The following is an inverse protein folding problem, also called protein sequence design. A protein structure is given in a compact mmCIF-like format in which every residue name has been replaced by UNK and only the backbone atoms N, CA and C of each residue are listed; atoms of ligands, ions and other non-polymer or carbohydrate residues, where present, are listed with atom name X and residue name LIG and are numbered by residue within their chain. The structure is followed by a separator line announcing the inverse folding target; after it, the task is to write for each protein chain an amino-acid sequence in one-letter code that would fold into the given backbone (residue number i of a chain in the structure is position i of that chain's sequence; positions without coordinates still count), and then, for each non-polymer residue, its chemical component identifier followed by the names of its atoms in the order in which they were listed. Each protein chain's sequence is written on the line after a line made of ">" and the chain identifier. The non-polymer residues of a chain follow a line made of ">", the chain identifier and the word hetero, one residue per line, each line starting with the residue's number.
data_IF_337841716363
#
_entry.id   IF_337841716363
#
_cell.length_a   1.000
_cell.length_b   1.000
_cell.length_c   1.000
_cell.angle_alpha   90.00
_cell.angle_beta   90.00
_cell.angle_gamma   90.00
#
_symmetry.space_group_name_H-M   'P 1'
#
loop_
_entity.id
_entity.type
_entity.pdbx_description
1 polymer ?
#
# COMPACT_ATOMS: atom_id res chain seq x y z
N UNK A 1 5.59 -56.91 90.28
CA UNK A 1 6.36 -56.80 90.33
C UNK A 1 6.51 -54.38 90.28
N UNK A 2 7.61 -53.91 90.64
CA UNK A 2 7.63 -52.43 90.86
C UNK A 2 7.72 -51.22 89.79
N UNK A 3 7.80 -50.09 89.93
CA UNK A 3 6.97 -48.80 90.64
C UNK A 3 7.59 -47.84 89.98
N UNK A 4 6.62 -46.83 89.97
CA UNK A 4 6.83 -45.15 90.08
C UNK A 4 7.58 -44.69 88.93
N UNK A 5 7.49 -43.41 88.37
CA UNK A 5 7.05 -41.99 89.13
C UNK A 5 5.70 -40.79 88.65
N UNK A 6 5.62 -39.89 89.05
CA UNK A 6 5.12 -38.69 88.93
C UNK A 6 5.35 -37.49 89.55
N UNK A 7 4.54 -36.03 89.75
CA UNK A 7 3.62 -36.01 88.34
C UNK A 7 4.07 -34.24 88.12
N UNK A 8 2.89 -33.67 87.69
CA UNK A 8 3.08 -31.79 87.23
C UNK A 8 4.03 -31.91 85.96
N UNK A 9 3.28 -30.47 85.45
CA UNK A 9 2.37 -29.21 85.78
C UNK A 9 1.40 -29.25 85.18
N UNK A 10 0.47 -27.95 85.62
CA UNK A 10 -0.42 -27.17 84.89
C UNK A 10 0.60 -25.84 84.13
N UNK A 11 -0.27 -25.53 82.84
CA UNK A 11 -0.27 -24.54 82.10
C UNK A 11 -1.49 -24.14 81.56
N UNK A 12 -1.94 -22.97 82.07
CA UNK A 12 -3.57 -22.36 81.40
C UNK A 12 -3.18 -21.47 79.94
N UNK A 13 -3.91 -21.73 78.82
CA UNK A 13 -3.96 -21.30 77.76
C UNK A 13 -5.36 -20.61 77.80
N UNK A 14 -5.32 -19.29 77.07
CA UNK A 14 -6.14 -18.48 77.21
C UNK A 14 -6.95 -18.47 75.66
N UNK A 15 -8.75 -18.42 75.67
CA UNK A 15 -9.02 -18.59 74.97
C UNK A 15 -8.56 -17.40 73.56
N UNK A 16 -8.62 -17.91 72.51
CA UNK A 16 -8.16 -17.12 71.83
C UNK A 16 -9.17 -16.13 70.71
N UNK A 17 -9.44 -14.93 70.77
CA UNK A 17 -10.48 -13.93 70.28
C UNK A 17 -9.81 -14.27 68.88
N UNK A 18 -10.26 -14.48 67.72
CA UNK A 18 -9.87 -14.65 66.55
C UNK A 18 -11.04 -13.58 65.94
N UNK A 19 -10.68 -12.00 66.35
CA UNK A 19 -10.79 -11.16 65.42
C UNK A 19 -10.01 -10.85 64.59
N UNK A 20 -10.45 -11.09 63.24
CA UNK A 20 -9.50 -10.54 61.75
C UNK A 20 -10.59 -9.64 61.00
N UNK A 21 -10.60 -8.34 61.71
CA UNK A 21 -10.54 -7.07 61.07
C UNK A 21 -11.21 -6.87 59.27
N UNK A 22 -12.37 -6.07 59.66
CA UNK A 22 -12.94 -5.52 58.55
C UNK A 22 -11.95 -4.02 58.05
N UNK A 23 -11.62 -4.32 56.60
CA UNK A 23 -10.57 -3.88 55.53
C UNK A 23 -11.09 -2.01 55.81
N UNK A 24 -10.10 -1.65 56.49
CA UNK A 24 -10.21 0.01 56.64
C UNK A 24 -10.83 0.80 55.23
N UNK A 25 -12.00 1.48 55.48
CA UNK A 25 -13.33 1.83 54.17
C UNK A 25 -12.08 2.57 52.83
N UNK A 26 -10.46 3.23 53.23
CA UNK A 26 -9.85 3.84 52.11
C UNK A 26 -9.36 2.76 50.97
N UNK A 27 -9.01 1.40 51.87
CA UNK A 27 -8.38 0.01 50.91
C UNK A 27 -9.15 -0.34 49.77
N UNK A 28 -10.90 -0.34 50.29
CA UNK A 28 -11.46 -0.71 49.76
C UNK A 28 -12.10 -0.15 48.62
N UNK A 29 -12.00 1.72 48.85
CA UNK A 29 -12.23 2.49 47.96
C UNK A 29 -11.08 2.68 46.48
N UNK A 30 -9.90 2.38 47.03
CA UNK A 30 -8.38 2.37 46.21
C UNK A 30 -8.74 0.82 45.65
N UNK A 31 -9.53 -0.20 45.65
CA UNK A 31 -9.85 -1.37 44.81
C UNK A 31 -10.72 -0.99 44.05
N UNK A 32 -11.57 -0.41 44.67
CA UNK A 32 -13.18 -0.23 43.72
C UNK A 32 -12.29 0.71 42.65
N UNK A 33 -11.96 1.98 42.67
CA UNK A 33 -11.45 2.81 41.73
C UNK A 33 -10.20 1.89 40.86
N UNK A 34 -9.29 0.92 41.27
CA UNK A 34 -8.74 0.26 40.37
C UNK A 34 -9.31 -0.70 39.45
N UNK A 35 -10.58 -1.91 39.56
CA UNK A 35 -11.42 -1.94 39.25
C UNK A 35 -12.25 -1.53 38.08
N UNK A 36 -12.35 -0.15 38.71
CA UNK A 36 -13.51 0.72 37.93
C UNK A 36 -12.48 1.36 36.53
N UNK A 37 -11.01 1.52 36.95
CA UNK A 37 -10.49 1.61 35.76
C UNK A 37 -9.32 0.65 34.84
N UNK A 38 -9.51 -0.79 34.92
CA UNK A 38 -9.20 -1.50 34.77
C UNK A 38 -10.82 -1.99 33.63
N UNK A 39 -12.18 -2.06 33.98
CA UNK A 39 -13.13 -2.09 33.63
C UNK A 39 -12.86 -0.90 31.94
N UNK A 40 -12.60 0.32 32.52
CA UNK A 40 -12.67 1.64 31.14
C UNK A 40 -11.75 1.55 30.12
N UNK A 41 -10.50 1.01 30.87
CA UNK A 41 -9.32 0.32 29.84
C UNK A 41 -9.97 -0.55 29.20
N UNK A 42 -10.38 -2.02 29.58
CA UNK A 42 -11.05 -2.65 28.90
C UNK A 42 -12.67 -2.41 27.52
N UNK A 43 -12.61 -1.34 27.98
CA UNK A 43 -14.41 -0.98 27.34
C UNK A 43 -13.52 -0.07 26.31
N UNK A 44 -12.74 0.86 26.54
CA UNK A 44 -12.50 1.74 25.46
C UNK A 44 -11.37 0.73 24.83
N UNK A 45 -10.73 -0.17 24.89
CA UNK A 45 -9.79 -1.27 24.37
C UNK A 45 -10.67 -1.59 23.05
N UNK A 46 -11.94 -1.99 23.40
CA UNK A 46 -13.27 -3.26 22.96
C UNK A 46 -13.55 -1.68 22.00
N UNK A 47 -13.66 -0.56 21.91
CA UNK A 47 -14.39 0.72 21.00
C UNK A 47 -13.64 0.52 20.23
N UNK A 48 -11.98 0.68 20.79
CA UNK A 48 -10.95 0.77 19.62
C UNK A 48 -11.00 -0.33 19.05
N UNK A 49 -10.96 -1.63 19.04
CA UNK A 49 -10.96 -2.95 18.56
C UNK A 49 -12.12 -3.06 17.97
N UNK A 50 -13.15 -2.37 17.87
CA UNK A 50 -14.71 -2.29 17.64
C UNK A 50 -14.19 -1.16 16.40
N UNK A 51 -13.81 -0.16 16.29
CA UNK A 51 -13.56 0.50 15.49
C UNK A 51 -12.34 0.70 14.28
N UNK A 52 -11.62 -0.66 14.57
CA UNK A 52 -10.33 -1.34 13.71
C UNK A 52 -10.92 -2.16 13.22
N UNK A 53 -11.89 -3.20 13.34
CA UNK A 53 -12.65 -4.45 13.04
C UNK A 53 -13.78 -3.47 11.92
N UNK A 54 -14.35 -2.49 12.26
CA UNK A 54 -15.63 -1.95 11.19
C UNK A 54 -14.37 -1.23 10.39
N UNK A 55 -13.31 -0.70 10.05
CA UNK A 55 -12.13 -0.31 9.49
C UNK A 55 -11.67 -1.65 8.91
N UNK A 56 -11.56 -1.99 8.98
CA UNK A 56 -11.11 -3.94 8.11
C UNK A 56 -12.34 -4.62 7.54
N UNK A 57 -13.53 -3.97 7.54
CA UNK A 57 -14.50 -3.94 6.81
C UNK A 57 -13.72 -4.04 5.12
N UNK A 58 -13.34 -5.10 4.70
CA UNK A 58 -13.13 -4.56 3.23
C UNK A 58 -14.12 -4.09 2.21
N UNK A 59 -14.34 -2.63 1.57
CA UNK A 59 -15.04 -2.35 0.28
C UNK A 59 -16.09 -3.88 -0.16
N UNK A 60 -17.20 -3.48 -0.38
CA UNK A 60 -18.06 -4.61 -1.27
C UNK A 60 -17.84 -4.43 -2.47
N UNK A 61 -17.53 -6.36 -2.62
CA UNK A 61 -17.10 -6.64 -3.89
C UNK A 61 -18.03 -6.86 -4.85
N UNK A 62 -17.62 -5.34 -5.48
CA UNK A 62 -18.55 -5.15 -6.57
C UNK A 62 -19.05 -4.10 -7.12
N UNK A 63 -18.85 -2.63 -6.74
CA UNK A 63 -18.45 -1.43 -6.98
C UNK A 63 -17.06 -1.41 -7.75
N UNK A 64 -16.84 -0.59 -9.22
CA UNK A 64 -15.81 -0.74 -9.41
C UNK A 64 -14.95 -0.01 -9.04
N UNK A 65 -13.81 0.09 -8.43
CA UNK A 65 -12.85 0.93 -8.28
C UNK A 65 -12.61 1.90 -9.18
N UNK A 66 -13.33 2.94 -9.01
CA UNK A 66 -13.09 3.85 -10.78
C UNK A 66 -11.96 4.66 -9.62
N UNK A 67 -10.86 5.35 -10.64
CA UNK A 67 -9.77 5.54 -10.47
C UNK A 67 -9.81 6.97 -11.38
N UNK A 68 -10.17 8.36 -10.90
CA UNK A 68 -10.60 9.18 -11.66
C UNK A 68 -9.92 10.61 -11.02
N UNK A 69 -9.50 12.14 -12.37
CA UNK A 69 -8.81 13.05 -12.14
C UNK A 69 -9.81 13.90 -12.08
N UNK A 70 -9.63 14.24 -10.11
CA UNK A 70 -10.45 15.18 -9.79
C UNK A 70 -9.62 17.10 -10.25
N UNK A 71 -10.31 17.49 -11.46
CA UNK A 71 -9.50 18.66 -11.39
C UNK A 71 -10.13 20.02 -10.84
N UNK A 72 -11.56 19.77 -10.14
CA UNK A 72 -11.68 20.97 -9.42
C UNK A 72 -10.61 21.23 -8.15
N UNK A 73 -10.06 19.90 -7.70
CA UNK A 73 -9.71 19.78 -6.08
C UNK A 73 -8.20 19.77 -6.32
N UNK A 74 -7.30 19.56 -7.77
CA UNK A 74 -5.93 19.30 -7.95
C UNK A 74 -5.43 17.81 -7.33
N UNK A 75 -6.42 16.84 -7.34
CA UNK A 75 -6.16 15.54 -7.03
C UNK A 75 -6.65 14.11 -7.45
N UNK A 76 -6.14 13.07 -7.61
CA UNK A 76 -6.77 11.71 -7.43
C UNK A 76 -7.99 11.10 -7.06
N UNK A 77 -8.72 10.83 -7.24
CA UNK A 77 -9.52 9.79 -6.26
C UNK A 77 -10.00 8.58 -6.85
N UNK A 78 -9.96 7.07 -5.91
CA UNK A 78 -10.20 6.16 -5.80
C UNK A 78 -11.47 5.66 -5.25
N UNK A 79 -12.20 5.33 -5.80
CA UNK A 79 -13.96 5.04 -5.60
C UNK A 79 -14.59 6.26 -4.68
N UNK A 80 -14.02 7.46 -5.46
CA UNK A 80 -14.51 8.68 -4.94
C UNK A 80 -13.96 9.12 -3.85
N UNK A 81 -12.86 8.80 -3.31
CA UNK A 81 -12.54 9.17 -2.05
C UNK A 81 -10.90 9.23 -2.66
N UNK A 82 -10.43 10.94 -1.86
CA UNK A 82 -9.29 11.32 -2.20
C UNK A 82 -7.88 10.52 -2.10
N UNK A 83 -7.08 9.97 -3.08
CA UNK A 83 -6.30 9.31 -2.96
C UNK A 83 -4.71 9.94 -3.39
N UNK A 84 -3.81 9.63 -2.55
CA UNK A 84 -1.80 10.36 -2.80
C UNK A 84 -1.52 8.76 -3.50
N UNK A 85 -0.84 8.90 -4.59
CA UNK A 85 -0.43 8.26 -5.55
C UNK A 85 1.15 8.25 -4.55
N UNK A 86 1.71 6.96 -4.12
CA UNK A 86 3.17 6.68 -3.41
C UNK A 86 3.44 5.35 -4.30
N UNK A 87 4.28 6.04 -5.75
CA UNK A 87 4.85 4.76 -6.32
C UNK A 87 6.35 4.53 -6.01
N UNK A 88 6.92 3.50 -6.77
CA UNK A 88 8.24 3.09 -6.88
C UNK A 88 8.72 2.12 -7.80
N UNK A 89 9.62 2.10 -9.00
CA UNK A 89 9.30 1.68 -10.39
C UNK A 89 9.91 0.07 -9.92
N UNK A 90 9.32 -0.82 -10.42
CA UNK A 90 9.77 -2.19 -10.21
C UNK A 90 9.42 -3.30 -11.97
N UNK A 91 10.73 -3.67 -12.54
CA UNK A 91 10.69 -3.81 -13.84
C UNK A 91 10.50 -5.07 -13.42
N UNK A 92 9.53 -6.15 -13.85
CA UNK A 92 9.65 -7.12 -14.01
C UNK A 92 10.45 -7.90 -14.49
N UNK A 93 10.83 -8.15 -15.49
CA UNK A 93 11.69 -8.31 -16.69
C UNK A 93 13.17 -7.56 -16.03
N UNK A 94 13.62 -7.29 -15.28
CA UNK A 94 15.01 -6.66 -14.55
C UNK A 94 14.90 -7.67 -13.20
N UNK A 95 14.24 -8.67 -12.67
CA UNK A 95 13.93 -8.95 -11.51
C UNK A 95 13.39 -10.69 -11.64
N UNK A 96 14.74 -11.55 -11.41
CA UNK A 96 14.16 -12.94 -11.26
C UNK A 96 12.61 -13.45 -10.72
N UNK A 97 12.15 -14.07 -11.68
CA UNK A 97 10.68 -14.24 -11.37
C UNK A 97 10.09 -14.61 -10.14
N UNK A 98 11.32 -15.55 -8.94
CA UNK A 98 11.22 -15.77 -7.83
C UNK A 98 11.24 -15.10 -6.30
N UNK A 99 11.84 -13.53 -6.99
CA UNK A 99 11.79 -12.65 -6.18
C UNK A 99 10.96 -11.60 -6.52
N UNK A 100 10.05 -11.73 -7.70
CA UNK A 100 8.87 -10.49 -7.37
C UNK A 100 8.06 -10.59 -6.35
N UNK A 101 7.60 -11.51 -5.49
CA UNK A 101 6.73 -11.43 -4.32
C UNK A 101 7.50 -10.85 -3.07
N UNK A 102 8.68 -10.74 -3.19
CA UNK A 102 9.79 -10.60 -2.06
C UNK A 102 10.05 -9.01 -2.71
N UNK A 103 10.45 -8.63 -3.70
CA UNK A 103 10.28 -7.24 -4.33
C UNK A 103 8.93 -6.23 -3.63
N UNK A 104 8.32 -6.83 -4.10
CA UNK A 104 6.65 -6.22 -4.20
C UNK A 104 6.24 -5.97 -2.82
N UNK A 105 6.44 -7.24 -1.84
CA UNK A 105 6.57 -7.21 -0.25
C UNK A 105 7.60 -5.99 -0.01
N UNK A 106 8.69 -5.58 -0.20
CA UNK A 106 9.62 -4.69 0.05
C UNK A 106 8.73 -3.09 -0.46
N UNK A 107 8.26 -3.07 -1.38
CA UNK A 107 7.90 -1.82 -1.88
C UNK A 107 6.55 -1.58 -1.01
N UNK A 108 5.95 -2.56 -0.63
CA UNK A 108 4.42 -2.47 0.48
C UNK A 108 4.92 -2.00 1.58
N UNK A 109 6.25 -2.72 2.24
CA UNK A 109 6.29 -2.36 3.83
C UNK A 109 7.42 -0.80 3.77
N UNK A 110 7.99 -0.58 2.75
CA UNK A 110 8.41 1.19 2.47
C UNK A 110 7.28 1.85 2.68
N UNK A 111 6.21 1.42 2.56
CA UNK A 111 5.48 2.50 2.78
C UNK A 111 4.25 3.05 1.31
N UNK A 112 4.64 2.44 0.45
CA UNK A 112 4.17 2.86 -0.92
C UNK A 112 2.61 1.67 -1.07
N UNK A 113 1.89 2.28 -2.11
CA UNK A 113 0.52 1.95 -2.18
C UNK A 113 0.58 2.06 -3.96
N UNK A 114 1.51 2.11 -4.40
CA UNK A 114 1.12 1.95 -6.17
C UNK A 114 3.44 1.42 -6.52
N UNK A 115 2.88 0.54 -7.48
CA UNK A 115 4.00 0.13 -8.06
C UNK A 115 3.85 0.48 -9.76
N UNK A 116 5.04 0.96 -10.18
CA UNK A 116 5.28 1.48 -11.75
C UNK A 116 6.10 0.52 -12.32
N UNK A 117 5.73 -0.20 -13.59
CA UNK A 117 6.73 -0.87 -14.58
C UNK A 117 6.37 -0.46 -15.76
N UNK A 118 7.44 -0.41 -16.47
CA UNK A 118 7.45 -0.63 -18.02
C UNK A 118 7.02 -2.44 -18.59
N UNK A 119 6.11 -2.24 -20.08
CA UNK A 119 6.41 -3.39 -20.52
C UNK A 119 7.39 -3.19 -21.51
N UNK A 120 8.28 -4.49 -21.57
CA UNK A 120 9.48 -4.56 -22.76
C UNK A 120 8.86 -5.17 -24.04
N UNK A 121 8.54 -4.30 -24.91
CA UNK A 121 7.60 -5.26 -25.99
C UNK A 121 8.74 -6.14 -26.46
N UNK A 122 9.64 -5.65 -27.04
CA UNK A 122 10.92 -7.10 -27.37
C UNK A 122 11.21 -8.14 -26.95
N UNK A 123 10.90 -8.01 -25.47
CA UNK A 123 10.97 -9.29 -24.63
C UNK A 123 9.53 -10.09 -25.20
N UNK A 124 8.76 -9.55 -25.23
CA UNK A 124 7.36 -10.02 -25.03
C UNK A 124 7.23 -10.60 -26.87
N UNK A 125 7.70 -9.78 -27.57
CA UNK A 125 7.57 -10.58 -29.32
C UNK A 125 9.20 -10.31 -29.27
N UNK A 126 9.85 -11.12 -29.58
CA UNK A 126 10.92 -11.59 -30.08
C UNK A 126 10.97 -11.96 -31.92
N UNK A 127 10.30 -12.36 -31.72
CA UNK A 127 10.29 -12.62 -33.93
C UNK A 127 8.70 -12.16 -34.21
N UNK A 128 8.61 -11.36 -34.58
CA UNK A 128 7.11 -10.60 -35.52
C UNK A 128 6.09 -11.43 -35.45
N UNK A 129 4.83 -11.73 -34.80
CA UNK A 129 3.63 -12.28 -34.65
C UNK A 129 4.18 -13.15 -33.72
N UNK A 130 5.38 -13.52 -33.06
CA UNK A 130 5.65 -14.49 -31.95
C UNK A 130 5.50 -14.51 -30.41
N UNK A 131 4.45 -14.08 -30.04
CA UNK A 131 4.35 -13.39 -28.56
C UNK A 131 4.56 -14.63 -27.40
N UNK A 132 5.34 -13.55 -26.28
CA UNK A 132 5.49 -14.82 -24.96
C UNK A 132 5.14 -14.26 -23.83
N UNK A 133 4.31 -14.64 -22.89
CA UNK A 133 3.58 -14.08 -21.99
C UNK A 133 3.99 -15.16 -20.48
N UNK A 134 5.08 -15.93 -20.64
CA UNK A 134 5.46 -17.48 -19.54
C UNK A 134 6.37 -16.66 -18.96
N UNK A 135 6.65 -17.48 -17.77
CA UNK A 135 8.32 -17.62 -17.45
C UNK A 135 8.33 -16.50 -17.06
N UNK A 136 10.05 -15.50 -17.68
CA UNK A 136 10.33 -14.49 -16.68
C UNK A 136 9.53 -13.02 -17.33
N UNK A 137 8.60 -13.74 -18.31
CA UNK A 137 7.72 -13.01 -19.54
C UNK A 137 6.26 -12.51 -18.91
N UNK A 138 5.72 -13.23 -17.51
CA UNK A 138 4.79 -13.41 -17.47
C UNK A 138 3.92 -12.24 -16.34
N UNK A 139 3.68 -10.80 -16.90
CA UNK A 139 3.20 -9.68 -17.14
C UNK A 139 1.82 -10.04 -15.86
N UNK A 140 1.80 -11.23 -16.21
CA UNK A 140 0.11 -10.93 -15.89
C UNK A 140 0.21 -11.73 -14.32
N UNK A 141 0.61 -12.49 -14.28
CA UNK A 141 1.28 -12.59 -12.62
C UNK A 141 1.63 -12.19 -12.21
N UNK A 142 2.57 -11.44 -12.59
CA UNK A 142 2.98 -9.89 -12.02
C UNK A 142 2.35 -8.85 -11.56
N UNK A 143 1.40 -8.67 -12.73
CA UNK A 143 0.28 -7.81 -12.30
C UNK A 143 -0.63 -8.24 -11.07
N UNK A 144 -0.80 -9.61 -11.27
CA UNK A 144 -1.75 -10.34 -9.68
C UNK A 144 -0.88 -10.35 -8.84
N UNK A 145 0.41 -11.02 -8.37
CA UNK A 145 0.91 -10.55 -7.60
C UNK A 145 1.10 -9.14 -6.83
N UNK A 146 1.29 -7.79 -7.46
CA UNK A 146 0.63 -6.66 -6.65
C UNK A 146 -0.53 -6.23 -6.23
N UNK A 147 -1.37 -6.98 -7.13
CA UNK A 147 -2.94 -6.85 -6.61
C UNK A 147 -3.75 -7.07 -5.32
N UNK A 148 -2.96 -8.71 -5.58
CA UNK A 148 -2.97 -9.11 -4.06
C UNK A 148 -2.16 -8.64 -2.92
N UNK A 149 -1.08 -8.00 -3.01
CA UNK A 149 -0.66 -6.99 -2.16
C UNK A 149 -1.13 -5.87 -1.77
N UNK A 150 -2.50 -5.59 -2.21
CA UNK A 150 -3.24 -4.28 -2.94
C UNK A 150 -2.26 -2.82 -2.70
N UNK A 151 -1.66 -3.18 -3.84
CA UNK A 151 -0.84 -2.20 -4.77
C UNK A 151 -1.74 -1.71 -5.88
N UNK A 152 -1.94 -0.70 -6.48
CA UNK A 152 -1.99 -0.21 -7.64
C UNK A 152 -0.60 -0.07 -8.41
N UNK A 153 -1.26 -0.38 -9.53
CA UNK A 153 0.08 -0.63 -10.67
C UNK A 153 -0.46 0.69 -11.76
N UNK A 154 0.81 1.43 -12.16
CA UNK A 154 1.02 2.36 -13.11
C UNK A 154 2.00 1.86 -14.18
N UNK A 155 0.87 1.02 -15.07
CA UNK A 155 1.70 0.12 -16.45
C UNK A 155 1.93 1.44 -17.04
N UNK A 156 3.20 0.96 -17.64
CA UNK A 156 3.36 1.86 -19.00
C UNK A 156 3.72 0.89 -20.28
N UNK A 157 2.73 0.71 -20.89
CA UNK A 157 3.26 -0.36 -21.86
C UNK A 157 3.73 -0.20 -22.95
N UNK A 158 3.95 1.42 -22.66
CA UNK A 158 4.52 1.80 -23.68
C UNK A 158 3.82 2.30 -25.36
N UNK A 159 4.55 2.01 -26.51
CA UNK A 159 5.78 1.69 -27.04
C UNK A 159 6.82 2.57 -26.01
N UNK A 160 7.05 3.48 -26.41
CA UNK A 160 7.25 4.73 -25.11
C UNK A 160 7.85 3.96 -23.62
N UNK A 161 9.05 3.09 -23.82
CA UNK A 161 9.68 2.71 -22.65
C UNK A 161 11.08 3.25 -22.19
N UNK A 162 12.00 3.05 -22.92
CA UNK A 162 13.64 3.92 -23.22
C UNK A 162 14.44 3.32 -22.19
N UNK A 163 13.72 3.07 -20.63
CA UNK A 163 14.32 2.29 -19.94
C UNK A 163 15.65 1.76 -19.60
N UNK A 164 16.60 2.53 -20.43
CA UNK A 164 18.05 1.71 -20.54
C UNK A 164 18.09 0.82 -21.17
N UNK A 165 17.15 0.42 -22.44
CA UNK A 165 17.20 -0.77 -23.24
C UNK A 165 16.45 -0.41 -24.74
N UNK A 166 16.81 -1.10 -25.23
CA UNK A 166 16.55 -1.13 -26.51
C UNK A 166 15.92 -0.91 -27.34
N UNK A 167 15.37 0.58 -27.81
CA UNK A 167 14.45 0.95 -28.65
C UNK A 167 12.76 1.09 -28.65
N UNK A 168 12.09 1.61 -29.46
CA UNK A 168 10.95 1.97 -29.14
C UNK A 168 10.79 2.40 -28.30
N UNK A 169 10.05 3.98 -27.68
CA UNK A 169 11.06 4.79 -28.17
C UNK A 169 12.34 5.52 -27.14
N UNK A 170 11.98 6.77 -25.95
CA UNK A 170 10.11 7.03 -25.24
C UNK A 170 11.03 8.52 -24.73
N UNK A 171 10.25 9.40 -24.04
CA UNK A 171 9.90 10.47 -23.44
C UNK A 171 10.12 11.74 -24.74
N UNK A 172 8.26 11.73 -25.13
CA UNK A 172 8.47 12.56 -26.13
C UNK A 172 8.55 13.75 -26.52
N UNK A 173 8.86 15.06 -25.59
CA UNK A 173 9.68 15.85 -25.59
C UNK A 173 10.73 16.05 -25.82
N UNK A 174 11.47 14.94 -25.85
CA UNK A 174 12.87 15.17 -26.38
C UNK A 174 13.04 14.53 -27.59
N UNK A 175 11.71 13.99 -28.74
CA UNK A 175 12.33 13.29 -29.78
C UNK A 175 11.97 14.75 -30.94
N UNK A 176 13.17 14.91 -31.60
CA UNK A 176 12.75 16.00 -32.90
C UNK A 176 11.71 16.10 -33.54
N UNK A 177 10.93 15.16 -33.88
CA UNK A 177 9.68 14.73 -34.87
C UNK A 177 8.81 15.97 -34.30
N UNK A 178 8.14 15.96 -33.06
CA UNK A 178 7.14 16.66 -32.14
C UNK A 178 5.96 16.16 -33.13
N UNK A 179 5.78 14.80 -33.32
CA UNK A 179 4.58 14.07 -34.05
C UNK A 179 3.84 14.46 -33.27
N UNK A 180 2.80 14.88 -33.36
CA UNK A 180 1.45 14.98 -32.61
C UNK A 180 0.02 14.06 -33.49
N UNK A 181 0.64 13.90 -34.27
CA UNK A 181 -0.75 12.66 -35.13
C UNK A 181 -0.17 11.70 -34.63
N UNK A 182 1.14 10.83 -34.63
CA UNK A 182 1.92 9.44 -33.98
C UNK A 182 0.95 9.49 -32.51
N UNK A 183 1.45 10.71 -31.80
CA UNK A 183 0.67 10.57 -30.12
C UNK A 183 -0.51 10.56 -29.96
N UNK A 184 -1.81 11.47 -31.00
CA UNK A 184 -2.92 11.11 -31.02
C UNK A 184 -3.51 9.37 -31.12
N UNK A 185 -2.91 9.00 -32.44
CA UNK A 185 -2.57 7.94 -33.04
C UNK A 185 -2.61 6.51 -31.54
N UNK A 186 -1.53 6.46 -30.92
CA UNK A 186 -1.44 6.08 -29.63
C UNK A 186 -2.27 6.11 -28.42
N UNK A 187 -2.88 7.25 -28.50
CA UNK A 187 -3.97 7.54 -27.65
C UNK A 187 -5.53 6.49 -27.95
N UNK A 188 -5.45 7.06 -29.27
CA UNK A 188 -6.92 6.31 -29.80
C UNK A 188 -6.89 5.02 -30.07
N UNK A 189 -5.79 4.37 -30.09
CA UNK A 189 -4.98 3.07 -30.12
C UNK A 189 -5.47 2.26 -28.83
N UNK A 190 -4.87 3.01 -27.68
CA UNK A 190 -4.97 2.93 -26.11
C UNK A 190 -6.32 2.87 -25.38
N UNK A 191 -7.42 3.94 -26.22
CA UNK A 191 -8.84 3.81 -25.69
C UNK A 191 -9.47 3.21 -26.67
N UNK A 192 -9.16 2.37 -27.59
CA UNK A 192 -9.77 0.99 -28.06
C UNK A 192 -10.01 -0.02 -27.28
N UNK A 193 -8.10 -0.15 -26.84
CA UNK A 193 -8.26 -1.38 -26.01
C UNK A 193 -8.35 -1.37 -24.87
N UNK A 194 -8.06 0.06 -24.30
CA UNK A 194 -8.76 -0.08 -22.69
C UNK A 194 -10.02 0.68 -22.35
N UNK A 195 -10.86 1.16 -23.07
CA UNK A 195 -11.56 1.95 -22.71
C UNK A 195 -11.44 3.32 -22.46
N UNK A 196 -12.76 3.90 -21.93
CA UNK A 196 -12.76 5.32 -21.44
C UNK A 196 -12.15 4.97 -19.76
N UNK A 197 -11.82 3.81 -18.57
CA UNK A 197 -12.32 3.61 -17.87
C UNK A 197 -10.56 3.90 -17.08
N UNK A 198 -9.55 3.94 -18.09
CA UNK A 198 -8.29 3.42 -17.40
C UNK A 198 -7.65 5.44 -17.35
N UNK A 199 -7.74 6.08 -16.86
CA UNK A 199 -6.53 6.69 -16.66
C UNK A 199 -5.03 7.26 -17.60
N UNK A 200 -5.33 7.69 -18.81
CA UNK A 200 -3.61 8.00 -19.72
C UNK A 200 -3.35 9.00 -19.28
N UNK A 201 -1.92 8.94 -19.17
CA UNK A 201 -1.16 10.01 -18.62
C UNK A 201 0.20 10.34 -19.64
N UNK A 202 0.87 10.96 -20.37
CA UNK A 202 2.10 11.19 -20.87
C UNK A 202 3.39 11.67 -19.49
N UNK A 203 4.58 11.95 -19.92
CA UNK A 203 5.98 12.11 -18.24
C UNK A 203 6.98 12.58 -19.63
N UNK A 204 7.37 14.40 -19.93
CA UNK A 204 8.25 14.97 -20.13
C UNK A 204 9.28 15.13 -19.23
N UNK A 205 10.24 16.02 -20.17
CA UNK A 205 11.49 16.16 -18.64
C UNK A 205 10.85 17.49 -18.06
N UNK A 206 10.96 18.00 -17.06
CA UNK A 206 11.22 19.31 -16.84
C UNK A 206 12.08 20.19 -17.42
N UNK A 207 11.31 21.17 -17.81
CA UNK A 207 12.16 22.29 -18.75
C UNK A 207 11.82 22.93 -20.12
N UNK A 208 11.71 23.57 -20.50
CA UNK A 208 10.97 24.66 -21.63
C UNK A 208 11.11 23.77 -23.12
N UNK A 209 10.30 23.90 -23.29
CA UNK A 209 10.16 22.76 -25.12
C UNK A 209 9.66 21.37 -25.33
N UNK A 210 10.28 20.55 -24.03
CA UNK A 210 9.77 19.03 -23.95
C UNK A 210 8.54 19.50 -23.81
N UNK A 211 7.49 19.87 -22.66
CA UNK A 211 5.85 19.56 -22.64
C UNK A 211 5.21 19.73 -23.45
N UNK A 212 5.54 20.94 -24.21
CA UNK A 212 4.66 21.26 -25.45
C UNK A 212 4.30 20.42 -26.46
N UNK A 213 5.31 19.45 -26.92
CA UNK A 213 5.57 18.60 -27.98
C UNK A 213 4.94 16.95 -27.12
N UNK A 214 5.01 16.51 -25.65
CA UNK A 214 4.45 15.32 -25.23
C UNK A 214 3.50 15.51 -24.60
N UNK A 215 2.65 16.55 -25.00
CA UNK A 215 0.77 16.51 -24.69
C UNK A 215 0.36 16.32 -25.83
N UNK A 216 -1.28 15.53 -25.18
CA UNK A 216 -2.31 15.07 -25.55
C UNK A 216 -2.93 15.51 -25.48
N UNK A 217 -4.39 15.80 -25.96
CA UNK A 217 -5.57 16.08 -25.45
C UNK A 217 -6.43 14.85 -25.00
N UNK A 218 -6.85 15.17 -23.78
CA UNK A 218 -7.58 13.91 -23.10
C UNK A 218 -6.61 13.05 -22.40
N UNK A 219 -5.44 13.38 -21.87
CA UNK A 219 -4.11 12.86 -21.64
C UNK A 219 -3.50 14.10 -20.49
N UNK A 220 -3.47 13.08 -19.25
CA UNK A 220 -2.96 13.87 -17.78
C UNK A 220 -1.42 13.93 -18.34
N UNK A 221 -0.85 15.69 -18.35
CA UNK A 221 0.17 15.85 -18.58
C UNK A 221 1.41 15.17 -17.05
N UNK A 222 1.81 14.46 -16.83
CA UNK A 222 3.11 14.60 -15.80
C UNK A 222 4.52 14.51 -16.08
N UNK A 223 5.00 14.87 -14.86
CA UNK A 223 6.86 15.89 -15.78
C UNK A 223 7.35 14.70 -14.89
N UNK A 224 8.90 14.67 -15.04
CA UNK A 224 9.72 14.05 -14.13
C UNK A 224 11.21 15.35 -14.66
N UNK A 225 11.21 14.86 -13.40
CA UNK A 225 12.27 15.68 -12.71
C UNK A 225 13.49 14.64 -11.44
N UNK A 226 14.68 14.87 -11.20
CA UNK A 226 15.63 14.65 -10.42
C UNK A 226 15.41 15.60 -9.12
N UNK A 227 16.67 14.90 -7.87
CA UNK A 227 16.54 15.40 -7.06
C UNK A 227 17.34 16.65 -6.94
N UNK A 228 18.52 17.49 -7.78
CA UNK A 228 18.50 18.86 -8.25
C UNK A 228 17.81 19.47 -8.39
N UNK A 229 16.34 19.22 -9.00
CA UNK A 229 15.36 20.51 -9.89
C UNK A 229 14.90 21.05 -8.85
N UNK A 230 15.27 22.71 -9.15
CA UNK A 230 14.21 23.51 -8.09
C UNK A 230 12.43 23.85 -8.98
N UNK A 231 11.74 23.03 -8.35
CA UNK A 231 10.35 23.19 -8.62
C UNK A 231 9.60 24.21 -7.94
N UNK A 232 9.92 25.80 -7.88
CA UNK A 232 9.63 26.50 -7.86
C UNK A 232 9.24 27.53 -8.69
N UNK A 233 7.45 28.17 -8.82
CA UNK A 233 7.18 29.11 -9.25
C UNK A 233 7.91 30.50 -8.36
#
# INVERSE_FOLDING_TARGET
>A
MPFWKVPALIARSQPKNNMVTVAKPQRITAILKRLAFAATCSFLFFQAWLKFTTNLQRPPRGQPSQFAIDFERDSFTLAGEPVRILSGSLHYFRTPRELWMERLTYARAAGLNTIDTFVEWSSHEPEEGHFDFRGQQDLVTFLEMAHNLSLMVILRPGPYIGAERDMVENKYGLSRECNRTYLRHLRDLMRQELGSDAALFTTDRFGVGAVPCGRVEGVFPAIAFGAGACLNN
#
